data_IF_100048501423
#
_entry.id   IF_100048501423
#
_cell.length_a   1.000
_cell.length_b   1.000
_cell.length_c   1.000
_cell.angle_alpha   90.00
_cell.angle_beta   90.00
_cell.angle_gamma   90.00
#
_symmetry.space_group_name_H-M   'P 1'
#
loop_
_entity.id
_entity.type
_entity.pdbx_description
1 polymer ?
#
# COMPACT_ATOMS: atom_id res chain seq x y z
N UNK A 1 27.90 -1.48 -2.56
CA UNK A 1 27.47 -2.82 -2.20
C UNK A 1 26.01 -2.56 -2.20
N UNK A 2 24.68 -3.15 -3.04
CA UNK A 2 23.60 -3.19 -2.71
C UNK A 2 22.91 -4.52 -1.90
N UNK A 3 21.83 -4.49 -1.20
CA UNK A 3 21.05 -5.70 -1.18
C UNK A 3 20.49 -6.32 -2.31
N UNK A 4 20.16 -7.69 -2.40
CA UNK A 4 19.53 -8.41 -3.29
C UNK A 4 17.84 -8.13 -3.16
N UNK A 5 17.12 -7.57 -2.21
CA UNK A 5 16.29 -7.07 -2.50
C UNK A 5 15.65 -5.30 -2.53
N UNK A 6 14.37 -4.93 -2.97
CA UNK A 6 14.53 -3.77 -3.47
C UNK A 6 14.62 -2.81 -2.12
N UNK A 7 14.09 -3.09 -1.46
CA UNK A 7 14.07 -2.36 0.03
C UNK A 7 15.25 -1.98 0.63
N UNK A 8 16.32 -2.88 0.10
CA UNK A 8 18.51 -2.15 0.52
C UNK A 8 18.72 -2.15 -0.77
N UNK A 9 18.55 -1.56 -1.87
CA UNK A 9 18.51 -1.10 -3.18
C UNK A 9 18.24 0.20 -3.30
N UNK A 10 19.09 1.53 -3.02
CA UNK A 10 18.72 2.60 -3.30
C UNK A 10 18.28 2.68 -4.74
N UNK A 11 18.83 2.14 -6.08
CA UNK A 11 18.09 1.89 -7.50
C UNK A 11 17.05 2.03 -7.44
N UNK A 12 16.57 1.15 -6.65
CA UNK A 12 14.78 0.33 -6.80
C UNK A 12 13.66 1.10 -5.77
N UNK A 13 13.67 2.01 -6.16
CA UNK A 13 12.82 2.73 -5.06
C UNK A 13 11.17 2.63 -5.84
N UNK A 14 11.45 2.07 -7.17
CA UNK A 14 9.86 2.53 -7.46
C UNK A 14 9.30 1.10 -8.50
N UNK A 15 8.69 0.56 -8.51
CA UNK A 15 8.33 -0.40 -9.75
C UNK A 15 7.07 -0.28 -10.41
N UNK A 16 6.76 0.16 -11.27
CA UNK A 16 5.36 0.11 -11.98
C UNK A 16 4.49 1.21 -11.23
N UNK A 17 4.85 2.17 -10.72
CA UNK A 17 4.30 2.79 -9.94
C UNK A 17 4.37 3.82 -10.82
N UNK A 18 2.75 4.57 -10.79
CA UNK A 18 2.59 6.00 -12.13
C UNK A 18 3.53 7.17 -11.00
N UNK A 19 3.83 8.10 -12.55
CA UNK A 19 4.27 9.16 -11.87
C UNK A 19 3.42 9.91 -11.03
N UNK A 20 4.18 10.40 -9.95
CA UNK A 20 3.47 11.71 -8.82
C UNK A 20 2.75 12.70 -9.42
N UNK A 21 1.93 12.78 -9.17
CA UNK A 21 0.63 13.83 -9.92
C UNK A 21 -0.03 14.57 -8.77
N UNK A 22 -0.69 15.89 -9.04
CA UNK A 22 -1.52 16.67 -8.45
C UNK A 22 -3.26 15.68 -7.88
N UNK A 23 -3.51 15.48 -6.63
CA UNK A 23 -4.38 14.99 -6.43
C UNK A 23 -5.88 15.69 -6.84
N UNK A 24 -6.41 15.24 -7.52
CA UNK A 24 -8.09 15.49 -8.18
C UNK A 24 -8.81 13.93 -8.15
N UNK A 25 -10.01 14.34 -8.03
CA UNK A 25 -11.37 13.52 -7.96
C UNK A 25 -12.06 13.69 -9.10
N UNK A 26 -12.10 13.30 -10.16
CA UNK A 26 -12.95 12.93 -11.42
C UNK A 26 -14.62 13.02 -11.09
N UNK A 27 -15.42 13.55 -11.37
CA UNK A 27 -17.21 13.85 -10.88
C UNK A 27 -17.71 13.29 -12.22
N UNK A 28 -18.87 12.35 -12.36
CA UNK A 28 -19.42 12.23 -13.74
C UNK A 28 -20.77 13.82 -14.24
N UNK A 29 -20.75 14.64 -13.17
CA UNK A 29 -21.31 15.97 -13.16
C UNK A 29 -20.50 16.96 -11.88
N UNK A 30 -20.84 18.50 -12.68
CA UNK A 30 -21.08 19.58 -11.98
C UNK A 30 -21.32 19.40 -10.63
N UNK A 31 -22.86 19.20 -10.49
CA UNK A 31 -23.24 18.97 -8.50
C UNK A 31 -22.85 18.17 -8.11
N UNK A 32 -21.93 16.95 -8.83
CA UNK A 32 -21.24 15.86 -7.69
C UNK A 32 -19.93 16.78 -7.54
N UNK A 33 -19.37 17.23 -8.60
CA UNK A 33 -17.99 18.33 -8.45
C UNK A 33 -18.27 19.06 -7.24
N UNK A 34 -19.08 20.07 -7.28
CA UNK A 34 -19.96 20.90 -6.33
C UNK A 34 -19.93 20.51 -4.59
N UNK A 35 -20.40 19.03 -4.55
CA UNK A 35 -20.32 18.36 -3.69
C UNK A 35 -19.11 18.08 -2.84
N UNK A 36 -17.79 18.03 -3.89
CA UNK A 36 -16.64 17.78 -2.62
C UNK A 36 -16.62 16.02 -2.42
N UNK A 37 -17.21 15.47 -2.80
CA UNK A 37 -17.44 14.09 -1.70
C UNK A 37 -17.28 13.16 -2.80
N UNK A 38 -15.64 12.47 -2.79
CA UNK A 38 -15.49 11.23 -4.01
C UNK A 38 -16.68 9.96 -3.49
N UNK A 39 -16.96 9.61 -2.57
CA UNK A 39 -17.64 8.55 -2.43
C UNK A 39 -19.40 8.71 -2.69
N UNK A 40 -19.42 9.71 -3.82
CA UNK A 40 -20.80 10.08 -4.26
C UNK A 40 -20.36 9.55 -5.71
N UNK A 41 -19.21 9.84 -6.32
CA UNK A 41 -19.04 9.40 -7.55
C UNK A 41 -19.20 7.71 -7.99
N UNK A 42 -19.83 7.44 -8.65
CA UNK A 42 -19.65 5.81 -9.31
C UNK A 42 -18.12 5.51 -10.14
N UNK A 43 -17.39 6.47 -9.90
CA UNK A 43 -15.84 6.22 -10.60
C UNK A 43 -15.08 6.23 -9.31
N UNK A 44 -15.40 6.03 -8.19
CA UNK A 44 -14.38 6.13 -6.67
C UNK A 44 -15.48 4.80 -5.77
N UNK A 45 -13.90 3.66 -5.23
CA UNK A 45 -14.35 3.03 -4.40
C UNK A 45 -13.62 3.06 -3.77
N UNK A 46 -13.56 3.64 -2.28
CA UNK A 46 -12.73 3.68 -1.09
C UNK A 46 -12.58 2.21 -0.39
N UNK A 47 -11.14 2.02 -0.34
CA UNK A 47 -10.77 0.59 0.32
C UNK A 47 -10.30 1.03 1.77
N UNK A 48 -11.19 2.34 2.45
CA UNK A 48 -11.09 2.10 3.94
C UNK A 48 -11.99 0.82 4.49
N UNK A 49 -11.41 1.09 6.02
CA UNK A 49 -12.14 0.04 6.33
C UNK A 49 -11.31 -1.50 6.66
N UNK A 50 -12.08 -2.31 7.18
CA UNK A 50 -11.48 -3.76 7.79
C UNK A 50 -10.41 -4.54 6.76
N UNK A 51 -9.20 -5.08 6.95
CA UNK A 51 -8.58 -5.80 5.78
C UNK A 51 -8.25 -6.74 6.53
N UNK A 52 -8.29 -7.97 6.24
CA UNK A 52 -7.70 -9.69 6.66
C UNK A 52 -5.94 -9.10 7.22
N UNK A 53 -5.32 -9.02 8.02
CA UNK A 53 -3.99 -9.08 8.43
C UNK A 53 -3.41 -9.67 9.42
N UNK A 54 -1.86 -9.70 8.84
CA UNK A 54 -1.04 -10.49 9.91
C UNK A 54 0.39 -9.87 9.99
N UNK A 55 0.79 -9.36 11.20
CA UNK A 55 2.09 -8.97 11.42
C UNK A 55 3.44 -10.06 11.69
N UNK A 56 4.41 -10.18 10.79
CA UNK A 56 5.30 -10.71 11.27
C UNK A 56 6.58 -10.18 11.31
N UNK A 57 7.15 -11.06 12.39
CA UNK A 57 9.00 -10.13 12.75
C UNK A 57 9.81 -9.97 11.67
N UNK A 58 10.04 -10.73 10.84
CA UNK A 58 10.60 -10.37 9.44
C UNK A 58 10.29 -10.64 8.45
N UNK A 59 10.74 -10.41 6.92
CA UNK A 59 10.40 -10.68 5.94
C UNK A 59 10.26 -12.47 5.62
N UNK A 60 11.01 -12.67 6.41
CA UNK A 60 11.43 -14.32 6.12
C UNK A 60 10.10 -15.22 6.54
N UNK A 61 9.44 -14.71 7.58
CA UNK A 61 8.48 -15.22 8.62
C UNK A 61 7.34 -15.27 7.87
N UNK A 62 7.06 -13.62 7.23
CA UNK A 62 6.12 -13.42 6.54
C UNK A 62 5.61 -14.69 5.38
N UNK A 63 4.41 -15.03 5.32
CA UNK A 63 3.43 -16.03 3.95
C UNK A 63 4.21 -15.35 2.66
N UNK A 64 4.55 -16.13 2.11
CA UNK A 64 5.49 -15.75 0.51
C UNK A 64 4.30 -15.53 -0.71
N UNK A 65 2.97 -16.48 -0.05
CA UNK A 65 2.14 -17.15 -1.17
C UNK A 65 0.65 -16.57 -0.82
N UNK A 66 1.07 -15.46 0.22
CA UNK A 66 -0.22 -14.85 0.83
C UNK A 66 -0.90 -14.33 -0.27
N UNK A 67 -0.62 -13.68 -1.16
CA UNK A 67 -1.38 -12.81 -2.54
C UNK A 67 -2.19 -13.99 -3.02
N UNK A 68 -1.67 -15.08 -3.29
CA UNK A 68 -2.48 -16.08 -4.47
C UNK A 68 -3.67 -15.63 -3.79
N UNK A 69 -4.78 -16.36 -4.92
CA UNK A 69 -6.23 -16.45 -4.67
C UNK A 69 -6.91 -17.21 -3.98
N UNK A 70 -6.33 -18.58 -4.03
CA UNK A 70 -6.53 -19.80 -2.99
C UNK A 70 -5.75 -19.54 -1.69
N UNK A 71 -4.89 -18.38 -1.09
CA UNK A 71 -4.52 -18.33 -0.14
C UNK A 71 -6.04 -18.57 1.30
N UNK A 72 -5.54 -19.00 2.28
CA UNK A 72 -6.63 -18.97 3.77
C UNK A 72 -6.26 -17.76 4.51
N UNK A 73 -7.10 -16.94 4.10
CA UNK A 73 -6.66 -15.93 5.19
C UNK A 73 -7.74 -15.48 6.24
N UNK A 74 -8.73 -16.59 6.69
CA UNK A 74 -9.77 -16.50 7.61
C UNK A 74 -9.30 -16.66 8.89
N UNK A 75 -8.31 -17.17 9.14
CA UNK A 75 -7.84 -17.15 10.78
C UNK A 75 -6.74 -15.77 11.03
N UNK A 76 -6.44 -15.04 9.67
CA UNK A 76 -6.23 -13.71 10.04
C UNK A 76 -6.97 -12.72 11.11
N UNK A 77 -6.55 -11.70 11.94
CA UNK A 77 -7.19 -11.20 12.73
C UNK A 77 -7.53 -9.34 11.66
N UNK A 78 -8.43 -8.76 12.10
CA UNK A 78 -8.53 -7.65 11.17
C UNK A 78 -7.60 -6.10 11.73
N UNK A 79 -7.39 -5.36 10.96
CA UNK A 79 -6.74 -4.32 11.06
C UNK A 79 -8.08 -3.38 10.52
N UNK A 80 -7.68 -1.75 10.96
CA UNK A 80 -8.36 -0.61 10.28
C UNK A 80 -7.63 0.04 9.66
N UNK A 81 -7.79 0.39 8.11
CA UNK A 81 -7.16 1.40 7.06
C UNK A 81 -8.30 2.52 6.94
N UNK A 82 -8.02 3.39 7.02
CA UNK A 82 -6.69 4.07 7.73
C UNK A 82 -5.87 3.67 8.97
N UNK A 83 -5.15 3.21 9.37
CA UNK A 83 -4.48 3.64 10.50
C UNK A 83 -2.68 2.74 10.98
N UNK A 84 -2.16 3.15 12.08
CA UNK A 84 -1.19 2.66 12.05
C UNK A 84 -1.23 1.46 12.91
N UNK A 85 -0.38 0.82 13.12
CA UNK A 85 0.23 -0.84 13.60
C UNK A 85 0.21 -0.51 15.47
N UNK A 86 1.35 0.22 15.68
CA UNK A 86 1.06 0.77 17.09
C UNK A 86 -0.01 1.48 17.25
N UNK A 87 -0.74 2.18 17.15
CA UNK A 87 -2.24 2.38 18.11
C UNK A 87 -3.76 1.55 17.23
N UNK A 88 -3.41 0.48 16.86
CA UNK A 88 -4.20 -0.61 17.02
C UNK A 88 -3.61 -1.58 17.85
N UNK A 89 -2.46 -1.77 18.60
CA UNK A 89 -2.32 -2.70 19.30
C UNK A 89 -1.09 -3.98 18.92
N UNK A 90 -1.08 -3.79 17.54
CA UNK A 90 -0.17 -4.62 16.96
C UNK A 90 1.82 -4.55 17.25
N UNK A 91 1.58 -3.07 17.09
CA UNK A 91 3.52 -3.15 17.31
C UNK A 91 3.49 -2.16 18.31
N UNK A 92 4.57 -1.49 18.95
CA UNK A 92 5.02 -0.56 20.36
C UNK A 92 5.74 0.56 19.29
N UNK A 93 4.98 1.91 19.52
CA UNK A 93 6.20 3.32 18.71
C UNK A 93 7.14 3.45 19.65
N UNK A 94 8.01 3.53 18.69
CA UNK A 94 9.59 3.88 19.00
C UNK A 94 9.62 5.31 18.71
N UNK A 95 10.26 5.71 20.24
CA UNK A 95 10.28 7.48 20.21
C UNK A 95 11.82 7.43 19.86
N UNK A 96 12.88 7.65 19.25
CA UNK A 96 13.73 8.06 18.78
C UNK A 96 13.80 9.51 17.90
N UNK A 97 15.17 10.55 18.73
CA UNK A 97 15.05 12.10 18.06
C UNK A 97 15.82 12.02 16.93
N UNK A 98 17.27 11.63 17.35
CA UNK A 98 18.26 11.72 16.09
C UNK A 98 19.13 10.49 16.02
N UNK A 99 18.43 9.50 16.79
CA UNK A 99 19.52 8.23 16.35
C UNK A 99 18.33 7.15 15.99
N UNK A 100 19.36 6.40 14.97
CA UNK A 100 18.26 5.23 14.00
C UNK A 100 17.69 4.23 15.13
N UNK A 101 16.70 3.59 15.16
CA UNK A 101 16.21 2.28 16.35
C UNK A 101 17.04 1.18 16.11
N UNK A 102 18.14 1.05 15.21
CA UNK A 102 18.90 0.37 14.93
C UNK A 102 20.23 0.44 14.56
N UNK A 103 21.71 -0.14 14.31
CA UNK A 103 22.78 0.38 14.07
C UNK A 103 22.82 0.24 12.73
N UNK A 104 23.24 1.71 12.08
CA UNK A 104 23.27 2.02 10.83
C UNK A 104 24.28 1.74 9.74
N UNK A 105 23.54 1.12 8.65
CA UNK A 105 24.44 0.10 7.43
C UNK A 105 23.98 0.43 6.86
N UNK A 106 23.81 1.99 6.32
CA UNK A 106 23.00 2.14 4.51
C UNK A 106 23.48 1.30 3.35
N UNK A 107 22.97 0.82 2.57
CA UNK A 107 21.69 0.59 2.72
C UNK A 107 20.62 -0.57 2.89
N UNK A 108 21.38 -1.43 4.05
CA UNK A 108 21.19 -2.32 4.30
C UNK A 108 19.86 -2.16 6.08
N UNK A 109 19.09 -2.68 6.34
CA UNK A 109 18.17 -2.61 7.32
C UNK A 109 17.97 -4.00 8.22
N UNK A 110 17.65 -4.16 9.24
CA UNK A 110 17.88 -4.99 10.37
C UNK A 110 16.94 -6.35 10.05
N UNK A 111 17.44 -7.44 9.51
CA UNK A 111 16.99 -8.55 8.97
C UNK A 111 16.19 -8.79 10.64
N UNK A 112 16.42 -9.09 12.04
CA UNK A 112 15.65 -9.10 12.70
C UNK A 112 14.26 -8.50 13.66
N UNK A 113 14.57 -7.18 12.96
CA UNK A 113 13.63 -6.17 13.90
C UNK A 113 12.57 -5.47 12.81
N UNK A 114 12.63 -5.73 11.57
CA UNK A 114 12.03 -5.43 10.12
C UNK A 114 10.66 -6.15 10.69
N UNK A 115 9.70 -5.87 11.07
CA UNK A 115 8.48 -6.32 10.85
C UNK A 115 7.50 -6.25 9.56
N UNK A 116 6.83 -7.50 9.56
CA UNK A 116 6.37 -7.54 8.02
C UNK A 116 4.61 -7.33 7.92
N UNK A 117 3.81 -6.61 8.09
CA UNK A 117 2.80 -6.34 7.78
C UNK A 117 1.90 -6.95 6.35
N UNK A 118 1.18 -8.08 6.84
CA UNK A 118 0.18 -8.72 5.28
C UNK A 118 -1.12 -8.59 5.39
N UNK A 119 -1.55 -7.90 4.13
CA UNK A 119 -2.66 -7.14 4.32
C UNK A 119 -3.64 -7.90 3.39
N UNK A 120 -4.68 -8.30 3.28
CA UNK A 120 -5.90 -8.27 2.08
C UNK A 120 -6.98 -8.23 2.21
N UNK A 121 -7.84 -7.93 0.85
CA UNK A 121 -9.19 -7.69 1.12
C UNK A 121 -9.85 -7.91 -0.06
N UNK A 122 -11.26 -7.94 -0.26
CA UNK A 122 -11.83 -8.82 -1.05
C UNK A 122 -12.71 -7.45 -1.62
N UNK A 123 -13.04 -6.98 -2.73
CA UNK A 123 -13.73 -5.98 -3.05
C UNK A 123 -14.72 -6.63 -4.42
N UNK A 124 -15.69 -5.70 -4.34
CA UNK A 124 -16.58 -5.73 -5.72
C UNK A 124 -16.64 -4.92 -6.60
N UNK A 125 -16.46 -4.76 -7.90
CA UNK A 125 -16.19 -4.25 -8.97
C UNK A 125 -17.60 -4.16 -9.52
N UNK A 126 -17.76 -3.14 -10.43
CA UNK A 126 -18.98 -3.22 -11.33
C UNK A 126 -18.54 -3.74 -12.38
N UNK A 127 -19.27 -3.98 -13.39
CA UNK A 127 -18.70 -4.35 -14.77
C UNK A 127 -18.60 -3.46 -15.54
N UNK A 128 -19.17 -2.55 -15.76
CA UNK A 128 -19.45 -1.16 -16.28
C UNK A 128 -17.29 -0.45 -16.28
N UNK A 129 -17.04 -0.82 -15.20
CA UNK A 129 -15.49 -0.38 -14.72
C UNK A 129 -14.74 -1.30 -15.64
N UNK A 130 -14.35 -2.53 -16.55
CA UNK A 130 -13.89 -2.92 -17.16
C UNK A 130 -13.77 -2.25 -18.69
N UNK A 131 -14.31 -1.64 -18.91
CA UNK A 131 -14.91 -0.21 -20.15
C UNK A 131 -14.01 0.88 -19.53
N UNK A 132 -13.23 1.02 -18.53
CA UNK A 132 -12.31 1.67 -17.96
C UNK A 132 -10.98 1.94 -17.72
N UNK A 133 -9.59 3.00 -17.50
CA UNK A 133 -8.84 2.74 -16.74
C UNK A 133 -8.46 2.95 -15.11
N UNK A 134 -7.96 1.52 -14.48
CA UNK A 134 -8.56 1.97 -13.36
C UNK A 134 -6.99 1.54 -12.16
N UNK A 135 -6.97 2.79 -11.63
CA UNK A 135 -6.26 2.94 -10.69
C UNK A 135 -6.35 2.95 -8.73
N UNK A 136 -5.03 1.86 -8.64
CA UNK A 136 -4.89 1.47 -7.20
C UNK A 136 -4.47 2.67 -6.66
N UNK A 137 -4.49 3.34 -5.77
CA UNK A 137 -4.05 4.69 -4.89
C UNK A 137 -3.97 3.74 -3.11
N UNK A 138 -2.78 4.42 -3.01
CA UNK A 138 -2.50 4.58 -1.24
C UNK A 138 -2.23 6.05 -1.23
N UNK A 139 -2.64 6.60 -0.37
CA UNK A 139 -2.48 8.21 0.37
C UNK A 139 -0.67 8.42 0.90
N UNK A 140 -0.50 7.00 1.53
CA UNK A 140 0.73 6.95 2.19
C UNK A 140 0.76 5.62 2.63
N UNK A 141 2.07 4.26 2.53
CA UNK A 141 2.48 3.79 3.28
C UNK A 141 4.01 3.82 3.74
N UNK A 142 4.07 3.18 5.03
CA UNK A 142 5.61 3.65 5.48
C UNK A 142 6.12 2.44 6.24
N UNK A 143 7.15 1.79 5.50
CA UNK A 143 7.94 2.65 4.59
C UNK A 143 8.65 2.16 3.30
N UNK A 144 8.29 0.78 2.88
CA UNK A 144 8.20 0.35 1.26
C UNK A 144 6.86 -0.61 1.40
N UNK A 145 6.20 -1.06 0.48
CA UNK A 145 4.98 -1.72 -0.27
C UNK A 145 5.46 -3.06 -1.18
N UNK A 146 4.95 -3.85 -1.59
CA UNK A 146 4.75 -4.76 -2.70
C UNK A 146 2.80 -4.98 -2.54
N UNK A 147 2.25 -5.09 -3.37
CA UNK A 147 1.45 -4.82 -4.00
C UNK A 147 1.07 -5.95 -5.77
N UNK A 148 0.03 -6.76 -4.97
CA UNK A 148 -0.48 -7.85 -5.72
C UNK A 148 -2.13 -7.50 -6.38
N UNK A 149 -2.86 -7.62 -7.31
CA UNK A 149 -3.93 -7.48 -7.70
C UNK A 149 -4.52 -9.03 -8.47
N UNK A 150 -5.55 -10.02 -7.65
CA UNK A 150 -5.89 -10.59 -8.36
C UNK A 150 -4.96 -12.46 -8.41
N UNK A 151 -4.01 -12.40 -7.35
CA UNK A 151 -2.41 -13.07 -7.33
C UNK A 151 -1.50 -12.42 -8.05
N UNK A 152 -1.77 -11.63 -8.79
CA UNK A 152 -0.64 -10.97 -9.59
C UNK A 152 -0.43 -9.94 -9.59
N UNK A 153 1.22 -9.75 -9.38
CA UNK A 153 2.31 -8.64 -9.08
C UNK A 153 2.32 -7.45 -9.88
N UNK A 154 1.01 -6.74 -9.34
CA UNK A 154 1.36 -5.21 -9.71
C UNK A 154 2.47 -3.99 -9.67
N UNK A 155 3.40 -4.17 -8.28
CA UNK A 155 4.61 -2.92 -8.01
C UNK A 155 4.79 -3.14 -6.98
N UNK A 156 5.55 -1.98 -6.80
CA UNK A 156 6.68 -1.74 -5.40
C UNK A 156 6.93 -0.56 -5.54
N UNK A 157 7.08 -0.15 -4.28
CA UNK A 157 7.39 1.64 -4.00
C UNK A 157 7.86 2.00 -2.46
N UNK A 158 8.69 2.48 -2.35
CA UNK A 158 9.23 3.21 -1.06
C UNK A 158 8.31 4.73 -1.14
N UNK A 159 8.97 5.98 -0.47
CA UNK A 159 8.54 7.28 -0.28
C UNK A 159 7.14 7.17 0.66
N UNK A 160 7.41 7.62 2.01
CA UNK A 160 6.23 7.19 3.04
C UNK A 160 5.22 8.20 3.22
N UNK A 161 5.84 9.29 2.60
CA UNK A 161 5.00 10.79 2.97
C UNK A 161 3.92 10.67 1.30
N UNK A 162 4.22 10.36 0.89
CA UNK A 162 3.77 10.71 -0.77
C UNK A 162 2.90 9.76 -1.29
N UNK A 163 1.65 9.73 -1.87
CA UNK A 163 0.70 8.78 -2.37
C UNK A 163 1.48 8.05 -3.34
N UNK A 164 1.44 6.50 -3.40
CA UNK A 164 1.28 5.74 -4.46
C UNK A 164 0.23 5.44 -5.41
N UNK A 165 0.57 5.44 -6.69
CA UNK A 165 -0.59 4.85 -7.55
C UNK A 165 0.02 4.07 -8.54
N UNK A 166 -1.03 2.82 -8.97
CA UNK A 166 -0.52 1.61 -9.28
C UNK A 166 -2.02 1.82 -10.65
N UNK A 167 -1.46 1.11 -12.27
CA UNK A 167 -2.41 1.04 -12.92
C UNK A 167 -2.94 -0.07 -13.02
N UNK A 168 -3.99 -0.72 -12.53
CA UNK A 168 -5.12 -1.98 -12.39
C UNK A 168 -5.85 -2.69 -13.45
N UNK A 169 -5.65 -1.88 -14.43
CA UNK A 169 -6.60 -2.04 -15.57
C UNK A 169 -6.85 -3.48 -16.10
N UNK A 170 -5.59 -3.76 -16.44
CA UNK A 170 -5.40 -5.44 -17.12
C UNK A 170 -5.62 -6.65 -16.02
N UNK A 171 -5.56 -6.04 -14.44
CA UNK A 171 -5.68 -7.08 -13.52
C UNK A 171 -6.85 -7.25 -12.83
N UNK A 172 -7.56 -6.59 -13.01
CA UNK A 172 -9.48 -6.13 -12.55
C UNK A 172 -10.23 -7.00 -13.19
N UNK A 173 -11.20 -7.50 -12.87
CA UNK A 173 -12.06 -8.71 -13.54
C UNK A 173 -13.53 -8.15 -12.87
N UNK A 174 -14.50 -8.27 -13.48
CA UNK A 174 -16.26 -7.90 -13.27
C UNK A 174 -16.84 -8.13 -12.11
N UNK A 175 -17.06 -8.28 -10.62
CA UNK A 175 -17.19 -8.97 -9.25
C UNK A 175 -16.41 -9.01 -8.76
N UNK A 176 -15.61 -9.91 -8.28
CA UNK A 176 -15.13 -10.52 -7.08
C UNK A 176 -13.26 -9.90 -7.44
N UNK A 177 -12.70 -9.14 -6.66
CA UNK A 177 -11.11 -8.80 -6.83
C UNK A 177 -10.57 -8.74 -5.33
N UNK A 178 -9.35 -9.10 -5.54
CA UNK A 178 -8.68 -9.34 -4.29
C UNK A 178 -7.20 -8.71 -4.33
N UNK A 179 -7.15 -7.68 -3.89
CA UNK A 179 -5.78 -6.63 -3.39
C UNK A 179 -5.00 -7.41 -2.10
N UNK A 180 -3.97 -7.52 -2.66
CA UNK A 180 -3.24 -8.03 -1.23
C UNK A 180 -1.76 -6.99 -1.14
N UNK A 181 -1.38 -6.74 -0.20
CA UNK A 181 -0.07 -5.89 0.31
C UNK A 181 0.66 -6.12 1.31
N UNK A 182 1.76 -6.40 0.92
CA UNK A 182 2.95 -6.32 1.76
C UNK A 182 3.57 -5.17 2.14
N UNK A 183 3.47 -4.61 3.31
CA UNK A 183 4.22 -3.43 4.35
C UNK A 183 6.11 -3.71 4.89
N UNK A 184 6.53 -3.10 4.49
CA UNK A 184 7.70 -3.20 5.38
C UNK A 184 7.67 -2.12 6.34
N UNK A 185 7.98 -2.09 7.77
CA UNK A 185 8.50 -1.03 8.95
C UNK A 185 10.00 -0.64 8.24
N UNK A 186 10.94 -0.95 7.62
CA UNK A 186 12.09 -0.12 7.39
C UNK A 186 12.64 -0.55 6.10
N UNK A 187 12.96 0.29 5.21
CA UNK A 187 13.58 0.01 4.19
C UNK A 187 14.93 0.74 4.24
N UNK A 188 15.63 1.39 2.96
CA UNK A 188 16.98 1.73 2.54
C UNK A 188 16.34 3.10 2.55
N UNK A 189 15.06 3.77 1.85
CA UNK A 189 14.26 5.34 2.05
C UNK A 189 14.40 5.70 3.93
N UNK A 190 14.29 4.69 4.93
CA UNK A 190 14.04 4.67 6.01
C UNK A 190 15.42 5.66 6.60
N UNK A 191 16.33 5.67 5.69
CA UNK A 191 18.07 6.36 6.23
C UNK A 191 17.60 8.08 5.84
N UNK A 192 16.86 8.13 5.00
CA UNK A 192 16.68 9.26 3.80
C UNK A 192 14.76 10.10 4.95
N UNK A 193 14.48 9.14 5.51
CA UNK A 193 12.77 9.73 5.84
C UNK A 193 12.94 9.53 7.10
N UNK A 194 14.14 9.60 8.12
CA UNK A 194 14.18 9.47 9.46
C UNK A 194 14.36 10.18 10.61
N UNK A 195 14.43 11.34 9.98
CA UNK A 195 13.87 12.60 11.49
C UNK A 195 12.65 12.51 11.96
N UNK A 196 12.54 12.33 12.90
CA UNK A 196 11.18 12.82 13.48
C UNK A 196 10.31 11.51 13.66
N UNK A 197 10.21 10.67 12.61
CA UNK A 197 9.01 10.06 12.41
C UNK A 197 9.31 8.33 12.55
N UNK A 198 10.25 8.14 13.64
CA UNK A 198 10.19 6.65 13.89
C UNK A 198 9.37 6.02 14.20
N UNK A 199 8.47 6.72 14.71
CA UNK A 199 7.21 6.52 16.00
C UNK A 199 6.23 5.32 15.77
N UNK A 200 5.71 5.74 14.11
CA UNK A 200 4.27 5.28 13.67
C UNK A 200 4.70 4.46 12.26
N UNK A 201 4.09 3.08 11.84
CA UNK A 201 4.19 2.60 10.84
C UNK A 201 2.54 2.29 10.16
N UNK A 202 2.20 3.01 9.09
CA UNK A 202 0.83 3.00 9.00
C UNK A 202 1.07 2.33 7.43
N UNK A 203 0.02 2.33 7.11
CA UNK A 203 -1.07 2.26 5.73
C UNK A 203 -2.44 3.33 5.85
N UNK A 204 -1.95 4.41 4.87
CA UNK A 204 -2.73 5.08 4.72
C UNK A 204 -3.66 5.31 3.99
N UNK A 205 -4.44 6.00 3.95
CA UNK A 205 -6.28 6.25 2.91
C UNK A 205 -5.73 5.52 1.43
N UNK A 206 -6.50 4.37 1.26
CA UNK A 206 -6.72 3.74 0.33
C UNK A 206 -7.93 3.79 -1.11
N UNK A 207 -7.76 3.89 -2.30
CA UNK A 207 -8.98 3.89 -2.68
C UNK A 207 -8.88 3.22 -3.82
N UNK A 208 -9.71 2.55 -5.04
CA UNK A 208 -9.73 2.57 -6.09
C UNK A 208 -10.63 4.11 -7.08
N UNK A 209 -10.01 4.32 -8.24
CA UNK A 209 -10.29 5.08 -8.89
C UNK A 209 -10.12 4.42 -10.23
N UNK A 210 -11.73 4.66 -10.73
CA UNK A 210 -12.06 4.87 -12.74
C UNK A 210 -11.78 5.93 -13.93
N UNK A 211 -11.29 5.97 -14.23
CA UNK A 211 -11.19 7.01 -15.42
C UNK A 211 -11.80 6.31 -16.41
N UNK A 212 -12.56 7.33 -17.43
CA UNK A 212 -13.67 7.32 -18.97
C UNK A 212 -12.03 7.74 -19.97
N UNK A 213 -11.14 8.17 -19.01
CA UNK A 213 -10.25 9.04 -20.58
C UNK A 213 -9.63 7.97 -21.46
N UNK A 214 -9.55 7.27 -22.71
CA UNK A 214 -8.68 7.27 -23.46
C UNK A 214 -7.61 7.84 -23.12
N UNK A 215 -6.29 7.02 -23.19
CA UNK A 215 -5.18 7.06 -23.47
C UNK A 215 -4.83 7.82 -24.97
N UNK A 216 -4.73 9.17 -25.47
CA UNK A 216 -3.88 9.74 -26.64
C UNK A 216 -2.64 9.18 -26.35
#
# INVERSE_FOLDING_TARGET
KYGKHEWENPLVFEINKLPPRAHFFSYESERLADLGDPGRSSNFISLNGLWSFKLSNTFKESASDFHEMGFDASKWKKIKVPGSWELQGWSYPIYLDEEYPFKADPPFVPKKMNSVGSYKRTINLPQNWLKKDVFLRFGSIRSACYVWVNGKYIGYSQGSKTPTEFDVTDYIQAGQNQVAVKVLRFSDGSYLEGQDTWRISAVSYTHLRAHETRRY
#
